data_IF_001389523279
#
_entry.id   IF_001389523279
#
_cell.length_a   1.000
_cell.length_b   1.000
_cell.length_c   1.000
_cell.angle_alpha   90.00
_cell.angle_beta   90.00
_cell.angle_gamma   90.00
#
_symmetry.space_group_name_H-M   'P 1'
#
loop_
_entity.id
_entity.type
_entity.pdbx_description
1 polymer ?
#
# COMPACT_ATOMS: atom_id res chain seq x y z
N UNK A 1 -2.50 -15.82 -0.58
CA UNK A 1 -0.89 -15.07 0.19
C UNK A 1 -0.67 -15.47 -1.06
N UNK A 2 0.71 -14.48 -1.07
CA UNK A 2 1.81 -13.98 -2.23
C UNK A 2 2.66 -15.17 -1.92
N UNK A 3 3.47 -15.59 -3.10
CA UNK A 3 4.41 -16.53 -3.37
C UNK A 3 5.69 -16.05 -2.52
N UNK A 4 6.11 -16.96 -1.66
CA UNK A 4 7.70 -16.56 -1.08
C UNK A 4 8.30 -17.26 -1.85
N UNK A 5 9.63 -16.21 -2.21
CA UNK A 5 10.56 -17.28 -3.31
C UNK A 5 12.16 -16.54 -2.43
N UNK A 6 12.72 -17.58 -2.10
CA UNK A 6 13.62 -17.71 -1.62
C UNK A 6 15.11 -17.93 -2.65
N UNK A 7 16.02 -16.92 -2.72
CA UNK A 7 17.00 -17.13 -4.20
C UNK A 7 18.49 -16.51 -3.51
N UNK A 8 18.99 -16.65 -4.40
CA UNK A 8 20.89 -16.13 -4.04
C UNK A 8 20.62 -14.50 -4.17
N UNK A 9 19.60 -13.94 -4.70
CA UNK A 9 19.72 -12.28 -4.63
C UNK A 9 18.30 -12.17 -3.60
N UNK A 10 18.41 -12.81 -2.69
CA UNK A 10 17.49 -12.51 -1.37
C UNK A 10 16.15 -13.23 -1.53
N UNK A 11 15.10 -13.02 -0.33
CA UNK A 11 14.07 -13.31 -0.17
C UNK A 11 13.01 -11.98 -0.84
N UNK A 12 12.28 -12.64 -1.63
CA UNK A 12 10.93 -11.60 -2.42
C UNK A 12 9.56 -12.52 -2.07
N UNK A 13 8.74 -11.24 -2.37
CA UNK A 13 7.19 -11.88 -1.86
C UNK A 13 6.40 -11.30 -3.41
N UNK A 14 6.07 -12.41 -4.34
CA UNK A 14 5.35 -12.13 -5.39
C UNK A 14 3.87 -11.92 -5.52
N UNK A 15 3.68 -11.00 -5.61
CA UNK A 15 1.55 -10.23 -6.08
C UNK A 15 1.34 -11.09 -6.71
N UNK A 16 2.56 -11.29 -8.14
CA UNK A 16 1.79 -11.92 -9.02
C UNK A 16 2.70 -12.91 -9.42
N UNK A 17 1.89 -14.19 -9.96
CA UNK A 17 2.52 -15.21 -10.59
C UNK A 17 1.74 -15.77 -11.31
N UNK A 18 2.65 -16.85 -12.01
CA UNK A 18 1.27 -17.55 -13.26
C UNK A 18 2.08 -19.03 -13.01
N UNK A 19 1.18 -19.57 -13.16
CA UNK A 19 1.40 -21.79 -13.31
C UNK A 19 0.80 -22.14 -14.34
N UNK A 20 1.88 -23.02 -15.25
CA UNK A 20 1.24 -22.98 -16.78
C UNK A 20 1.31 -24.63 -16.72
N UNK A 21 0.72 -25.40 -17.14
CA UNK A 21 0.41 -26.59 -17.33
C UNK A 21 0.34 -27.39 -18.61
N UNK A 22 0.89 -28.06 -19.48
CA UNK A 22 1.17 -28.72 -20.62
C UNK A 22 0.87 -30.15 -20.43
N UNK A 23 -0.52 -30.52 -20.02
CA UNK A 23 -0.84 -32.21 -19.93
C UNK A 23 -0.73 -32.57 -21.34
N UNK A 24 -0.17 -33.92 -21.34
CA UNK A 24 -0.19 -35.41 -22.58
C UNK A 24 -0.89 -34.83 -23.41
N UNK A 25 -2.53 -34.60 -22.64
CA UNK A 25 -3.54 -34.80 -24.07
C UNK A 25 -3.71 -33.55 -25.09
N UNK A 26 -3.53 -32.80 -24.13
CA UNK A 26 -3.26 -31.23 -25.65
C UNK A 26 -2.70 -31.32 -26.73
N UNK A 27 -1.91 -32.44 -26.87
CA UNK A 27 -1.33 -32.95 -28.09
C UNK A 27 -2.16 -34.41 -28.51
N UNK A 28 -3.08 -34.82 -28.14
CA UNK A 28 -3.37 -36.16 -28.48
C UNK A 28 -2.44 -37.44 -27.73
N UNK A 29 -1.33 -37.01 -26.96
CA UNK A 29 -0.74 -37.94 -26.66
C UNK A 29 -0.82 -38.88 -25.11
N UNK A 30 -0.32 -39.88 -24.64
CA UNK A 30 -0.23 -40.62 -23.30
C UNK A 30 0.80 -40.41 -22.73
N UNK A 31 1.02 -39.97 -21.30
CA UNK A 31 2.55 -39.32 -21.21
C UNK A 31 2.12 -39.12 -19.40
N UNK A 32 3.35 -38.75 -18.48
CA UNK A 32 3.26 -38.86 -17.42
C UNK A 32 2.99 -37.42 -16.76
N UNK A 33 1.48 -36.77 -15.95
CA UNK A 33 1.13 -35.77 -15.25
C UNK A 33 1.78 -35.71 -13.78
N UNK A 34 2.39 -34.45 -13.44
CA UNK A 34 3.62 -34.56 -12.40
C UNK A 34 3.71 -33.05 -12.37
N UNK A 35 4.76 -33.25 -11.82
CA UNK A 35 5.98 -31.88 -11.46
C UNK A 35 5.79 -31.31 -12.93
N UNK A 36 5.89 -29.57 -13.27
CA UNK A 36 6.44 -29.20 -14.42
C UNK A 36 7.80 -29.14 -14.86
N UNK A 37 7.64 -29.28 -16.46
CA UNK A 37 9.38 -30.02 -16.61
C UNK A 37 9.63 -28.39 -16.95
N UNK A 38 10.72 -28.15 -17.33
CA UNK A 38 12.05 -26.49 -18.09
C UNK A 38 10.83 -26.24 -18.80
N UNK A 39 10.51 -26.49 -20.04
CA UNK A 39 9.78 -25.91 -21.03
C UNK A 39 8.32 -24.97 -20.48
N UNK A 40 7.61 -25.93 -19.50
CA UNK A 40 6.44 -25.75 -18.87
C UNK A 40 6.85 -24.13 -17.38
N UNK A 41 7.60 -24.25 -16.94
CA UNK A 41 8.30 -23.07 -16.30
C UNK A 41 8.68 -22.39 -17.31
N UNK A 42 9.32 -22.44 -18.75
CA UNK A 42 10.11 -21.40 -19.39
C UNK A 42 8.42 -20.42 -20.26
N UNK A 43 7.68 -21.35 -20.61
CA UNK A 43 5.87 -20.50 -21.02
C UNK A 43 5.75 -19.99 -19.54
N UNK A 44 5.33 -20.35 -18.88
CA UNK A 44 4.96 -20.09 -17.66
C UNK A 44 5.31 -18.58 -17.43
N UNK A 45 6.69 -18.79 -17.13
CA UNK A 45 7.76 -17.51 -16.92
C UNK A 45 7.59 -16.14 -18.07
N UNK A 46 7.39 -15.90 -19.36
CA UNK A 46 7.40 -15.73 -20.58
C UNK A 46 5.92 -15.07 -20.91
N UNK A 47 4.76 -15.76 -20.29
CA UNK A 47 3.28 -15.53 -20.19
C UNK A 47 3.22 -14.51 -18.77
N UNK A 48 4.02 -15.00 -17.60
CA UNK A 48 4.18 -13.96 -16.54
C UNK A 48 4.92 -12.48 -16.30
N UNK A 49 6.02 -12.42 -17.03
CA UNK A 49 6.59 -11.14 -17.70
C UNK A 49 5.58 -10.78 -19.05
N UNK A 50 4.96 -11.27 -19.43
CA UNK A 50 3.91 -10.29 -20.46
C UNK A 50 2.87 -9.28 -20.04
N UNK A 51 2.51 -10.49 -18.61
CA UNK A 51 1.24 -9.71 -17.60
C UNK A 51 1.73 -8.76 -16.74
N UNK A 52 3.23 -8.55 -15.57
CA UNK A 52 3.66 -8.39 -14.94
C UNK A 52 3.48 -6.68 -15.26
N UNK A 53 3.95 -6.11 -16.57
CA UNK A 53 3.28 -4.63 -16.54
C UNK A 53 2.06 -4.11 -17.19
N UNK A 54 1.03 -5.20 -16.89
CA UNK A 54 -0.38 -4.62 -17.14
C UNK A 54 -0.95 -4.38 -15.74
N UNK A 55 -0.32 -5.07 -14.43
CA UNK A 55 -1.02 -5.69 -13.29
C UNK A 55 -1.25 -4.22 -12.60
N UNK A 56 -2.14 -3.87 -11.87
CA UNK A 56 -2.15 -2.27 -11.35
C UNK A 56 -1.62 -2.78 -9.85
N UNK A 57 -1.37 -1.87 -9.23
CA UNK A 57 -0.31 -1.23 -7.85
C UNK A 57 -1.36 -1.76 -6.61
N UNK A 58 -0.35 -1.80 -5.76
CA UNK A 58 -1.35 -2.64 -4.70
C UNK A 58 -2.08 -1.62 -3.67
N UNK A 59 -2.36 -0.06 -4.42
CA UNK A 59 -2.65 0.49 -3.66
C UNK A 59 -4.64 0.76 -4.46
N UNK A 60 -4.29 0.95 -5.75
CA UNK A 60 -5.67 0.70 -6.76
C UNK A 60 -6.16 -1.29 -6.63
N UNK A 61 -5.12 -2.38 -6.59
CA UNK A 61 -5.82 -3.83 -5.99
C UNK A 61 -4.37 -4.23 -4.92
N UNK A 62 -5.23 -4.41 -3.79
CA UNK A 62 -4.23 -4.96 -2.85
C UNK A 62 -4.23 -6.33 -2.78
N UNK A 63 -4.56 -7.07 -4.06
CA UNK A 63 -4.94 -8.69 -4.38
C UNK A 63 -3.56 -9.13 -4.52
N UNK A 64 -3.59 -10.58 -4.38
CA UNK A 64 -2.47 -10.77 -4.47
C UNK A 64 -3.02 -12.22 -5.79
N UNK A 65 -2.51 -12.23 -7.05
CA UNK A 65 -3.16 -12.68 -8.38
C UNK A 65 -2.54 -13.68 -8.58
N UNK A 66 -3.14 -15.03 -9.13
CA UNK A 66 -2.43 -16.35 -9.12
C UNK A 66 -3.51 -16.47 -10.49
N UNK A 67 -2.35 -16.77 -11.75
CA UNK A 67 -2.91 -17.22 -12.97
C UNK A 67 -2.77 -19.00 -12.30
N UNK A 68 -3.66 -19.73 -13.22
CA UNK A 68 -3.28 -21.27 -13.74
C UNK A 68 -3.87 -21.27 -14.98
N UNK A 69 -3.42 -21.51 -15.92
CA UNK A 69 -3.10 -21.64 -17.51
C UNK A 69 -2.92 -23.37 -17.97
N UNK A 70 -3.88 -23.95 -18.04
CA UNK A 70 -4.21 -25.49 -18.08
C UNK A 70 -4.25 -24.96 -19.96
N UNK A 71 -3.76 -25.73 -20.76
CA UNK A 71 -3.47 -26.08 -21.70
C UNK A 71 -3.98 -27.06 -22.55
N UNK A 72 -5.33 -27.20 -22.86
CA UNK A 72 -6.34 -28.33 -23.57
C UNK A 72 -5.95 -28.76 -25.03
N UNK A 73 -5.46 -28.11 -25.93
CA UNK A 73 -5.26 -28.12 -26.86
C UNK A 73 -3.96 -27.40 -27.31
N UNK A 74 -3.40 -27.91 -28.36
CA UNK A 74 -1.64 -27.13 -28.68
C UNK A 74 -1.10 -27.44 -29.62
N UNK A 75 -1.85 -26.51 -31.06
CA UNK A 75 -0.95 -26.35 -32.49
C UNK A 75 -0.10 -25.55 -32.70
N UNK A 76 0.15 -24.31 -31.76
CA UNK A 76 0.56 -23.54 -31.79
C UNK A 76 1.71 -22.86 -30.81
N UNK A 77 1.35 -21.46 -30.59
CA UNK A 77 2.08 -20.94 -29.26
C UNK A 77 0.92 -21.25 -28.37
N UNK A 78 0.97 -21.96 -27.57
CA UNK A 78 0.25 -22.52 -26.39
C UNK A 78 0.54 -21.16 -25.48
N UNK A 79 1.96 -20.74 -25.05
CA UNK A 79 2.46 -19.79 -24.46
C UNK A 79 1.87 -18.20 -24.70
N UNK A 80 1.58 -18.15 -25.88
CA UNK A 80 1.23 -16.81 -26.08
C UNK A 80 -0.74 -16.68 -25.70
N UNK A 81 -1.22 -18.05 -26.29
CA UNK A 81 -2.32 -18.07 -26.00
C UNK A 81 -2.40 -18.35 -24.42
N UNK A 82 -1.78 -18.53 -23.83
CA UNK A 82 -1.57 -18.22 -22.44
C UNK A 82 -1.47 -16.71 -21.88
N UNK A 83 -0.82 -15.17 -22.32
CA UNK A 83 -1.09 -14.36 -22.37
C UNK A 83 -2.34 -13.75 -22.81
N UNK A 84 -3.03 -14.07 -23.73
CA UNK A 84 -4.36 -13.27 -23.94
C UNK A 84 -5.45 -13.95 -22.99
N UNK A 85 -5.21 -15.49 -22.61
CA UNK A 85 -6.26 -15.94 -21.92
C UNK A 85 -6.23 -15.55 -20.67
N UNK A 86 -4.51 -15.43 -20.24
CA UNK A 86 -4.30 -15.05 -18.77
C UNK A 86 -5.18 -13.43 -18.60
N UNK A 87 -4.73 -12.77 -19.52
CA UNK A 87 -5.29 -11.25 -19.86
C UNK A 87 -6.35 -10.99 -19.24
N UNK A 88 -7.17 -12.12 -20.38
CA UNK A 88 -8.80 -11.86 -20.51
C UNK A 88 -9.66 -12.54 -18.70
N UNK A 89 -9.11 -13.40 -18.65
CA UNK A 89 -9.32 -13.94 -17.02
C UNK A 89 -8.78 -13.38 -16.25
N UNK A 90 -8.41 -12.54 -15.71
CA UNK A 90 -7.86 -10.93 -15.20
C UNK A 90 -9.13 -10.04 -14.67
N UNK A 91 -8.97 -9.61 -16.49
CA UNK A 91 -10.35 -8.77 -16.59
C UNK A 91 -11.51 -9.28 -16.39
N UNK A 92 -12.25 -10.66 -16.19
CA UNK A 92 -13.05 -11.17 -16.03
C UNK A 92 -13.49 -11.18 -14.55
N UNK A 93 -11.92 -11.90 -13.39
CA UNK A 93 -11.84 -11.77 -12.31
C UNK A 93 -12.36 -10.39 -11.73
N UNK A 94 -12.16 -9.09 -12.42
CA UNK A 94 -12.16 -7.65 -11.92
C UNK A 94 -11.08 -7.29 -11.65
N UNK A 95 -9.37 -7.80 -12.26
CA UNK A 95 -8.65 -7.00 -12.01
C UNK A 95 -8.76 -5.89 -13.20
N UNK A 96 -8.16 -4.53 -12.35
CA UNK A 96 -8.61 -3.45 -12.97
C UNK A 96 -7.62 -2.95 -14.01
N UNK A 97 -7.62 -3.59 -15.56
CA UNK A 97 -6.14 -3.45 -16.25
C UNK A 97 -6.91 -2.82 -17.47
N UNK A 98 -6.13 -1.65 -17.42
CA UNK A 98 -6.87 -0.44 -18.43
C UNK A 98 -6.65 -0.83 -19.74
N UNK A 99 -4.75 -1.67 -20.19
CA UNK A 99 -4.62 -1.65 -21.45
C UNK A 99 -4.45 -3.48 -21.17
N UNK A 100 -5.32 -3.64 -22.30
CA UNK A 100 -5.43 -5.58 -22.30
C UNK A 100 -3.87 -5.66 -23.29
N UNK A 101 -3.63 -6.90 -22.85
CA UNK A 101 -2.26 -7.27 -23.75
C UNK A 101 -2.44 -8.81 -24.61
N UNK A 102 -1.95 -8.74 -26.03
CA UNK A 102 -2.09 -10.38 -26.29
C UNK A 102 -0.72 -10.17 -27.22
N UNK A 103 -0.46 -11.45 -27.08
CA UNK A 103 0.62 -12.83 -27.35
C UNK A 103 0.15 -13.06 -29.08
N UNK A 104 1.50 -13.00 -29.87
CA UNK A 104 1.58 -13.88 -31.22
C UNK A 104 2.48 -13.97 -31.14
N UNK A 105 2.64 -15.91 -32.05
CA UNK A 105 4.31 -16.21 -32.25
C UNK A 105 4.45 -16.22 -33.62
N UNK A 106 5.72 -15.79 -34.53
CA UNK A 106 5.59 -15.98 -35.41
C UNK A 106 7.13 -16.25 -36.01
N UNK A 107 7.24 -16.83 -37.36
CA UNK A 107 8.38 -17.97 -37.87
C UNK A 107 8.75 -16.52 -38.72
N UNK A 108 10.20 -17.12 -39.62
CA UNK A 108 11.09 -16.57 -39.95
C UNK A 108 11.27 -17.85 -41.17
N UNK A 109 11.23 -17.70 -42.63
CA UNK A 109 12.42 -18.76 -43.57
C UNK A 109 12.75 -18.11 -44.03
N UNK A 110 14.63 -18.39 -43.98
CA UNK A 110 15.35 -17.44 -44.84
C UNK A 110 16.13 -18.39 -46.08
N UNK A 111 15.88 -18.45 -47.37
CA UNK A 111 16.60 -18.87 -48.44
C UNK A 111 17.55 -18.22 -49.06
N UNK A 112 18.37 -18.42 -48.75
CA UNK A 112 19.81 -17.46 -49.79
C UNK A 112 19.23 -15.77 -49.24
N UNK A 113 19.19 -15.06 -50.36
CA UNK A 113 18.09 -13.51 -49.99
C UNK A 113 16.64 -13.72 -49.85
N UNK A 114 16.48 -14.76 -50.56
CA UNK A 114 14.62 -15.10 -49.84
C UNK A 114 13.91 -14.78 -48.55
N UNK A 115 13.03 -13.95 -47.96
CA UNK A 115 12.61 -14.19 -46.52
C UNK A 115 11.15 -14.13 -47.13
N UNK A 116 10.30 -15.19 -45.97
CA UNK A 116 9.04 -15.00 -45.78
C UNK A 116 8.99 -14.98 -44.36
N UNK A 117 8.05 -13.99 -43.49
CA UNK A 117 7.64 -14.03 -42.15
C UNK A 117 6.22 -14.77 -41.93
N UNK A 118 5.98 -15.63 -41.38
CA UNK A 118 5.04 -16.13 -41.25
C UNK A 118 4.53 -15.58 -39.69
N UNK A 119 3.03 -15.45 -39.56
CA UNK A 119 1.74 -15.39 -38.40
C UNK A 119 1.28 -16.25 -37.92
N UNK A 120 1.31 -16.19 -36.48
CA UNK A 120 0.14 -17.31 -35.91
C UNK A 120 1.07 -18.97 -36.25
N UNK A 121 2.14 -18.89 -35.86
CA UNK A 121 2.82 -19.96 -36.36
C UNK A 121 2.60 -21.71 -35.77
N UNK A 122 2.01 -22.52 -36.33
CA UNK A 122 2.08 -23.74 -36.41
C UNK A 122 3.24 -24.50 -35.48
N UNK A 123 3.06 -25.61 -34.92
CA UNK A 123 3.79 -26.73 -34.58
C UNK A 123 4.82 -26.95 -35.20
N UNK A 124 4.49 -27.28 -36.68
CA UNK A 124 5.08 -27.66 -37.91
C UNK A 124 6.05 -26.60 -38.39
N UNK A 125 5.56 -25.15 -38.72
CA UNK A 125 6.21 -24.02 -39.15
C UNK A 125 7.36 -23.60 -37.75
N UNK A 126 7.01 -23.92 -36.67
CA UNK A 126 8.24 -23.80 -35.95
C UNK A 126 9.49 -24.89 -35.82
N UNK A 127 8.89 -25.81 -36.18
CA UNK A 127 9.97 -27.29 -36.25
C UNK A 127 10.51 -27.40 -37.50
N UNK A 128 10.50 -26.66 -38.74
CA UNK A 128 10.81 -26.44 -39.71
C UNK A 128 11.33 -24.98 -39.99
N UNK A 129 11.18 -23.73 -39.69
CA UNK A 129 11.33 -22.54 -39.66
C UNK A 129 12.92 -22.18 -39.07
N UNK A 130 13.85 -20.73 -40.01
CA UNK A 130 14.76 -20.68 -39.07
C UNK A 130 15.14 -20.05 -37.96
N UNK A 131 13.87 -19.27 -37.86
CA UNK A 131 13.76 -18.59 -36.41
C UNK A 131 12.14 -18.59 -36.11
N UNK A 132 12.17 -18.86 -34.69
CA UNK A 132 10.83 -18.56 -34.33
C UNK A 132 11.24 -17.03 -33.33
N UNK A 133 9.85 -16.26 -33.29
CA UNK A 133 9.88 -15.33 -32.19
C UNK A 133 8.53 -15.09 -31.93
N UNK A 134 8.35 -14.50 -30.46
CA UNK A 134 6.83 -14.84 -29.77
C UNK A 134 7.02 -13.39 -28.85
N UNK A 135 6.07 -12.45 -29.40
CA UNK A 135 5.92 -11.14 -29.05
C UNK A 135 4.28 -10.70 -28.21
N UNK A 136 4.07 -10.07 -27.17
CA UNK A 136 3.37 -9.76 -26.89
C UNK A 136 3.43 -8.03 -26.07
N UNK A 137 2.12 -7.44 -25.85
CA UNK A 137 2.27 -6.47 -25.38
C UNK A 137 0.52 -5.96 -25.73
N UNK A 138 0.65 -4.42 -25.74
CA UNK A 138 -0.78 -3.76 -26.12
C UNK A 138 -0.88 -3.30 -27.29
N UNK A 139 -1.81 -1.82 -27.41
CA UNK A 139 -2.05 -1.08 -28.64
C UNK A 139 -0.44 -0.47 -28.71
N UNK A 140 0.07 -0.05 -28.18
CA UNK A 140 1.17 1.33 -28.53
C UNK A 140 2.56 0.24 -27.82
N UNK A 141 2.54 -0.54 -27.13
CA UNK A 141 4.27 -0.98 -26.69
C UNK A 141 4.23 -2.69 -26.79
N UNK A 142 5.09 -3.13 -26.93
CA UNK A 142 5.72 -4.65 -26.66
C UNK A 142 5.68 -4.65 -24.76
N UNK A 143 5.30 -5.81 -24.44
CA UNK A 143 5.59 -5.99 -22.78
C UNK A 143 6.97 -7.06 -22.66
N UNK A 144 6.66 -7.85 -23.57
CA UNK A 144 7.90 -9.14 -23.45
C UNK A 144 8.15 -9.32 -25.20
N UNK A 145 9.56 -9.59 -25.65
CA UNK A 145 9.75 -9.98 -26.77
C UNK A 145 10.59 -11.55 -26.34
N UNK A 146 10.42 -12.43 -26.78
CA UNK A 146 11.63 -13.98 -27.16
C UNK A 146 11.76 -13.99 -28.31
N UNK A 147 12.55 -14.62 -28.79
CA UNK A 147 13.48 -14.98 -29.89
C UNK A 147 14.41 -16.11 -29.58
N UNK A 148 14.30 -16.90 -30.69
CA UNK A 148 15.47 -17.92 -30.94
C UNK A 148 15.47 -18.81 -32.17
N UNK A 149 16.68 -18.03 -32.54
CA UNK A 149 17.47 -17.98 -33.67
C UNK A 149 18.40 -19.47 -34.04
N UNK A 150 18.06 -19.93 -35.10
CA UNK A 150 18.41 -21.28 -35.94
C UNK A 150 19.77 -21.15 -36.86
N UNK A 151 19.85 -19.97 -37.35
CA UNK A 151 20.92 -19.67 -38.67
C UNK A 151 21.39 -18.43 -38.41
N UNK A 152 22.50 -18.09 -38.95
CA UNK A 152 22.83 -16.97 -39.38
C UNK A 152 22.48 -16.33 -40.56
N UNK A 153 22.61 -15.13 -40.90
CA UNK A 153 22.11 -14.24 -41.68
C UNK A 153 21.24 -13.03 -41.39
N UNK A 154 20.23 -13.42 -40.51
CA UNK A 154 19.35 -12.56 -39.89
C UNK A 154 19.85 -10.65 -39.44
N UNK A 155 19.62 -10.13 -40.58
CA UNK A 155 19.92 -8.90 -40.42
C UNK A 155 18.47 -7.92 -39.53
N UNK A 156 19.26 -6.77 -39.13
CA UNK A 156 18.61 -6.01 -38.17
C UNK A 156 16.88 -5.50 -38.78
N UNK A 157 17.35 -5.12 -40.31
CA UNK A 157 16.10 -4.70 -41.27
C UNK A 157 15.20 -5.92 -41.36
N UNK A 158 15.44 -7.51 -41.39
CA UNK A 158 14.83 -8.59 -41.24
C UNK A 158 14.37 -8.48 -39.83
N UNK A 159 14.59 -8.23 -38.89
CA UNK A 159 14.08 -8.39 -37.61
C UNK A 159 12.77 -7.20 -37.61
N UNK A 160 13.38 -5.64 -38.01
CA UNK A 160 12.23 -4.85 -38.23
C UNK A 160 10.91 -5.31 -38.88
N UNK A 161 11.13 -5.44 -40.28
CA UNK A 161 10.59 -6.09 -41.11
C UNK A 161 9.68 -7.28 -40.27
N UNK A 162 9.60 -8.16 -39.48
CA UNK A 162 9.16 -9.19 -39.03
C UNK A 162 8.34 -8.78 -37.24
N UNK A 163 9.12 -7.94 -36.99
CA UNK A 163 8.38 -6.69 -35.86
C UNK A 163 7.13 -5.92 -36.27
N UNK A 164 7.47 -5.44 -37.15
CA UNK A 164 6.16 -4.67 -38.06
C UNK A 164 4.93 -5.77 -38.31
N UNK A 165 5.21 -6.89 -38.72
CA UNK A 165 4.17 -8.02 -39.42
C UNK A 165 3.62 -8.31 -38.19
N UNK A 166 4.52 -8.61 -36.74
CA UNK A 166 4.02 -9.24 -35.62
C UNK A 166 2.99 -8.05 -34.57
N UNK A 167 3.49 -6.78 -34.75
CA UNK A 167 2.39 -5.71 -34.74
C UNK A 167 1.22 -5.80 -35.64
N UNK A 168 1.18 -6.11 -36.53
CA UNK A 168 -0.20 -5.95 -37.12
C UNK A 168 -1.10 -7.28 -36.59
N UNK A 169 -0.45 -8.81 -36.64
CA UNK A 169 -1.07 -9.96 -36.20
C UNK A 169 -1.14 -9.18 -34.43
N UNK A 170 -0.37 -8.86 -33.26
CA UNK A 170 -0.79 -9.10 -32.10
C UNK A 170 -1.96 -8.30 -31.95
N UNK A 171 -1.90 -6.64 -32.78
CA UNK A 171 -3.56 -5.87 -33.30
C UNK A 171 -4.72 -6.81 -33.51
N UNK A 172 -4.31 -7.72 -34.47
CA UNK A 172 -5.78 -8.20 -35.01
C UNK A 172 -6.29 -8.62 -33.77
N UNK A 173 -5.66 -9.55 -33.02
CA UNK A 173 -5.87 -10.44 -32.13
C UNK A 173 -6.73 -9.80 -30.91
N UNK A 174 -5.81 -8.49 -30.37
CA UNK A 174 -6.04 -7.47 -29.92
C UNK A 174 -7.93 -6.80 -30.00
N UNK A 175 -7.99 -6.70 -31.31
CA UNK A 175 -9.79 -6.89 -31.78
C UNK A 175 -10.54 -7.73 -31.13
N UNK A 176 -10.16 -8.65 -31.54
CA UNK A 176 -11.07 -10.04 -30.56
C UNK A 176 -10.90 -10.14 -29.49
N UNK A 177 -10.10 -10.20 -28.67
CA UNK A 177 -10.44 -9.99 -27.69
C UNK A 177 -11.21 -8.72 -26.77
N UNK A 178 -10.78 -7.45 -27.37
CA UNK A 178 -11.69 -6.39 -27.11
C UNK A 178 -13.19 -6.73 -27.36
N UNK A 179 -13.42 -7.06 -28.59
CA UNK A 179 -14.86 -7.50 -28.89
C UNK A 179 -15.47 -8.91 -27.65
N UNK A 180 -14.84 -9.51 -27.72
CA UNK A 180 -15.22 -10.55 -26.54
C UNK A 180 -15.37 -9.94 -24.76
N UNK A 181 -14.57 -8.87 -24.64
CA UNK A 181 -14.62 -8.14 -23.34
C UNK A 181 -14.13 -6.64 -23.32
N UNK A 182 -14.58 -5.83 -23.29
CA UNK A 182 -14.53 -4.33 -23.95
C UNK A 182 -13.44 -3.87 -22.70
N UNK A 183 -14.23 -3.84 -21.57
CA UNK A 183 -13.31 -3.67 -20.09
C UNK A 183 -13.11 -4.73 -19.20
N UNK A 184 -12.33 -4.98 -18.18
CA UNK A 184 -12.51 -5.67 -17.09
C UNK A 184 -13.95 -5.32 -16.48
N UNK A 185 -14.67 -6.28 -15.40
CA UNK A 185 -15.92 -5.84 -14.82
C UNK A 185 -15.42 -5.30 -13.41
N UNK A 186 -16.58 -4.48 -13.11
CA UNK A 186 -16.23 -3.23 -12.36
C UNK A 186 -16.49 -4.34 -10.98
N UNK A 187 -16.99 -5.01 -10.90
CA UNK A 187 -17.25 -5.75 -9.44
C UNK A 187 -16.82 -7.55 -9.47
N UNK A 188 -16.19 -7.33 -8.54
CA UNK A 188 -15.30 -8.40 -7.92
C UNK A 188 -16.40 -9.85 -7.83
N UNK A 189 -16.25 -10.99 -7.96
CA UNK A 189 -16.86 -12.26 -7.56
C UNK A 189 -17.35 -12.00 -6.29
N UNK A 190 -18.59 -12.68 -5.72
CA UNK A 190 -18.78 -13.27 -4.15
C UNK A 190 -17.82 -13.90 -3.63
N UNK A 191 -17.17 -14.44 -3.95
CA UNK A 191 -16.54 -15.52 -3.49
C UNK A 191 -14.96 -15.00 -3.36
N UNK A 192 -14.75 -13.82 -3.92
CA UNK A 192 -13.30 -12.97 -3.86
C UNK A 192 -13.49 -12.19 -2.19
N UNK A 193 -12.72 -12.55 -0.97
CA UNK A 193 -12.59 -11.68 0.09
C UNK A 193 -12.60 -10.34 -0.53
N UNK A 194 -13.39 -9.61 0.00
CA UNK A 194 -13.12 -7.94 0.16
C UNK A 194 -12.14 -7.46 1.46
N UNK A 195 -10.95 -6.70 0.56
CA UNK A 195 -9.93 -6.26 1.52
C UNK A 195 -10.01 -4.62 1.48
N UNK A 196 -10.26 -4.61 3.02
CA UNK A 196 -10.57 -3.22 3.88
C UNK A 196 -9.38 -2.58 4.05
N UNK A 197 -8.90 -1.73 3.99
CA UNK A 197 -6.98 -0.74 4.12
C UNK A 197 -6.92 0.28 4.60
N UNK A 198 -7.02 0.40 5.79
CA UNK A 198 -6.31 2.06 6.71
C UNK A 198 -5.33 1.73 6.74
N UNK A 199 -5.25 2.84 7.46
CA UNK A 199 -4.00 3.56 7.59
C UNK A 199 -3.31 3.70 9.67
N UNK A 200 -2.96 3.42 10.54
CA UNK A 200 -3.16 3.51 11.78
C UNK A 200 -1.44 4.22 12.36
N UNK A 201 -1.05 5.34 13.07
CA UNK A 201 0.48 5.67 13.48
C UNK A 201 1.15 4.67 13.97
N UNK A 202 2.15 4.70 13.56
CA UNK A 202 3.52 3.66 13.46
C UNK A 202 3.15 2.86 15.30
N UNK A 203 3.08 3.88 16.02
CA UNK A 203 3.62 3.70 17.28
C UNK A 203 2.47 3.04 18.08
N UNK A 204 1.14 2.68 17.59
CA UNK A 204 0.04 1.97 17.76
C UNK A 204 0.16 0.99 17.10
N UNK A 205 0.60 0.17 16.26
CA UNK A 205 1.40 -0.98 15.90
C UNK A 205 1.05 -1.80 17.71
N UNK A 206 2.06 -1.96 18.20
CA UNK A 206 1.66 -2.49 19.30
C UNK A 206 1.15 -2.55 20.17
N UNK A 207 -0.18 -1.56 20.43
CA UNK A 207 -1.26 -1.63 20.77
C UNK A 207 -2.60 -2.10 19.76
N UNK A 208 -2.42 -2.75 19.04
CA UNK A 208 -3.50 -3.28 17.83
C UNK A 208 -3.14 -4.98 17.81
N UNK A 209 -1.49 -5.04 17.90
CA UNK A 209 -0.89 -6.39 18.12
C UNK A 209 -1.18 -6.71 19.40
N UNK A 210 -0.33 -6.31 20.85
CA UNK A 210 -0.68 -6.37 21.79
C UNK A 210 -0.17 -7.60 22.22
N UNK A 211 0.61 -7.75 23.44
CA UNK A 211 1.61 -8.70 23.96
C UNK A 211 1.60 -10.36 23.52
N UNK A 212 2.06 -10.17 22.54
CA UNK A 212 2.38 -11.56 21.47
C UNK A 212 1.02 -12.17 20.88
N UNK A 213 1.15 -11.23 20.44
CA UNK A 213 -0.46 -11.15 19.23
C UNK A 213 -2.00 -11.54 19.85
N UNK A 214 -2.12 -11.34 21.41
CA UNK A 214 -3.30 -11.58 22.18
C UNK A 214 -4.34 -11.00 21.72
N UNK A 215 -4.00 -9.67 21.29
CA UNK A 215 -5.01 -8.53 21.05
C UNK A 215 -5.50 -9.06 19.70
N UNK A 216 -4.77 -9.01 18.93
CA UNK A 216 -5.31 -8.92 17.33
C UNK A 216 -6.33 -10.56 17.32
N UNK A 217 -5.73 -11.21 17.89
CA UNK A 217 -6.36 -12.79 18.09
C UNK A 217 -7.65 -12.56 18.46
N UNK A 218 -8.12 -11.90 19.32
CA UNK A 218 -9.00 -11.42 20.23
C UNK A 218 -9.83 -10.75 18.82
N UNK A 219 -9.54 -10.14 18.58
CA UNK A 219 -10.18 -9.35 17.17
C UNK A 219 -11.01 -9.98 16.56
N UNK A 220 -9.58 -10.79 15.75
CA UNK A 220 -10.18 -12.07 14.87
C UNK A 220 -11.25 -12.79 15.42
N UNK A 221 -11.46 -13.27 16.53
CA UNK A 221 -12.33 -14.63 17.32
C UNK A 221 -13.75 -13.50 17.19
N UNK A 222 -13.47 -12.13 18.40
CA UNK A 222 -15.20 -11.70 17.82
C UNK A 222 -15.65 -11.05 16.90
N UNK A 223 -14.67 -11.36 15.71
CA UNK A 223 -15.63 -11.18 13.87
C UNK A 223 -15.77 -12.56 13.38
N UNK A 224 -15.37 -14.03 13.68
CA UNK A 224 -15.87 -14.83 13.78
C UNK A 224 -15.08 -16.11 13.11
N UNK A 225 -13.72 -15.88 13.83
CA UNK A 225 -12.37 -16.62 13.89
C UNK A 225 -11.67 -16.45 12.54
N UNK A 226 -10.45 -17.23 12.29
CA UNK A 226 -9.28 -16.81 11.80
C UNK A 226 -9.66 -17.90 10.17
N UNK A 227 -10.49 -18.41 9.81
CA UNK A 227 -11.57 -18.82 9.05
C UNK A 227 -12.35 -17.80 8.20
N UNK A 228 -13.22 -17.21 8.98
CA UNK A 228 -13.95 -15.81 8.71
C UNK A 228 -12.91 -14.55 7.79
N UNK A 229 -12.18 -14.31 8.98
CA UNK A 229 -11.18 -12.61 9.15
C UNK A 229 -9.98 -12.94 8.95
N UNK A 230 -8.90 -12.19 7.90
CA UNK A 230 -7.46 -12.16 8.13
C UNK A 230 -7.18 -10.91 8.87
N UNK A 231 -6.36 -10.24 9.79
CA UNK A 231 -5.84 -8.98 9.77
C UNK A 231 -4.50 -8.98 9.44
N UNK A 232 -4.05 -8.03 8.89
CA UNK A 232 -2.55 -8.05 8.48
C UNK A 232 -2.23 -6.74 8.76
N UNK A 233 -1.41 -6.44 9.59
CA UNK A 233 -0.38 -5.37 9.74
C UNK A 233 1.23 -5.04 9.43
N UNK A 234 0.95 -4.54 8.30
CA UNK A 234 2.33 -3.88 7.95
C UNK A 234 3.40 -3.03 9.03
N UNK A 235 4.65 -2.52 8.44
CA UNK A 235 5.40 -1.91 9.43
C UNK A 235 5.56 -0.56 9.62
N UNK A 236 4.53 -0.14 8.17
CA UNK A 236 4.78 1.43 7.72
C UNK A 236 3.05 1.50 8.92
N UNK A 237 2.40 0.69 9.21
CA UNK A 237 1.23 1.39 9.62
C UNK A 237 0.17 0.91 8.77
N UNK A 238 0.36 0.32 7.64
CA UNK A 238 -1.19 -0.12 6.90
C UNK A 238 -1.85 -1.44 7.42
N UNK A 239 -2.39 -1.30 7.95
CA UNK A 239 -3.70 -2.55 8.14
C UNK A 239 -4.25 -2.80 6.88
N UNK A 240 -4.51 -4.25 6.40
CA UNK A 240 -5.51 -4.78 5.64
C UNK A 240 -6.34 -5.91 6.26
N UNK A 241 -7.71 -5.86 6.36
CA UNK A 241 -8.40 -6.29 6.57
C UNK A 241 -8.84 -7.08 5.60
N UNK A 242 -9.48 -8.48 5.69
CA UNK A 242 -9.83 -9.14 4.80
C UNK A 242 -10.98 -10.33 4.98
N UNK A 243 -11.87 -10.54 4.56
CA UNK A 243 -13.38 -10.98 4.44
C UNK A 243 -13.70 -11.59 3.58
N UNK A 244 -14.60 -12.41 3.57
CA UNK A 244 -16.04 -12.54 2.83
C UNK A 244 -17.16 -11.50 3.31
N UNK A 245 -17.49 -11.67 4.28
CA UNK A 245 -18.18 -10.70 4.98
C UNK A 245 -18.00 -9.51 5.31
N UNK A 246 -19.10 -8.66 4.85
CA UNK A 246 -18.76 -7.32 4.72
C UNK A 246 -19.04 -6.63 6.66
N UNK A 247 -20.32 -7.47 7.22
CA UNK A 247 -20.49 -7.09 8.29
C UNK A 247 -19.01 -7.36 9.80
N UNK A 248 -18.71 -8.49 9.05
CA UNK A 248 -16.87 -9.33 9.90
C UNK A 248 -15.96 -7.84 9.62
N UNK A 249 -16.04 -7.80 8.66
CA UNK A 249 -14.84 -5.79 7.79
C UNK A 249 -15.53 -4.89 8.72
N UNK A 250 -16.87 -4.65 9.00
CA UNK A 250 -17.18 -3.85 9.81
C UNK A 250 -16.99 -3.53 11.31
N UNK A 251 -17.15 -4.46 12.07
CA UNK A 251 -16.82 -4.55 13.31
C UNK A 251 -15.09 -4.78 14.07
N UNK A 252 -14.39 -5.39 12.40
CA UNK A 252 -13.04 -5.14 13.11
C UNK A 252 -12.29 -4.46 12.67
N UNK A 253 -12.93 -3.32 11.86
CA UNK A 253 -12.27 -1.61 11.50
C UNK A 253 -12.82 -0.65 12.43
N UNK A 254 -14.22 -0.87 13.43
CA UNK A 254 -14.47 -0.01 14.59
C UNK A 254 -13.52 -0.55 15.82
N UNK A 255 -13.56 -1.87 15.59
CA UNK A 255 -12.30 -2.17 17.10
C UNK A 255 -10.49 -1.72 16.94
N UNK A 256 -10.25 -1.99 15.47
CA UNK A 256 -9.47 -1.53 15.41
C UNK A 256 -8.90 0.12 15.17
N UNK A 257 -9.98 0.74 14.78
CA UNK A 257 -10.47 2.38 15.01
C UNK A 257 -9.78 2.37 16.55
N UNK A 258 -10.89 2.33 17.30
CA UNK A 258 -10.94 2.49 18.97
C UNK A 258 -10.26 2.27 19.49
N UNK A 259 -8.95 0.95 19.11
CA UNK A 259 -7.85 0.74 19.46
C UNK A 259 -6.98 2.23 19.17
N UNK A 260 -6.64 1.85 18.13
CA UNK A 260 -5.95 2.82 17.26
C UNK A 260 -6.26 4.61 16.89
N UNK A 261 -7.08 5.47 17.55
CA UNK A 261 -7.36 6.23 18.08
C UNK A 261 -6.80 7.51 18.97
N UNK A 262 -6.06 8.23 18.38
CA UNK A 262 -5.13 9.47 19.73
C UNK A 262 -5.92 10.04 20.22
N UNK A 263 -6.03 10.04 21.54
CA UNK A 263 -6.68 10.63 22.76
C UNK A 263 -5.62 11.84 22.73
N UNK A 264 -6.28 13.19 22.36
CA UNK A 264 -5.48 14.14 22.60
C UNK A 264 -6.08 15.31 23.34
N UNK A 265 -5.56 15.90 24.17
CA UNK A 265 -5.47 16.73 25.22
C UNK A 265 -6.89 18.02 24.55
N UNK A 266 -8.04 18.17 24.69
CA UNK A 266 -9.07 19.10 24.52
C UNK A 266 -9.85 18.37 23.74
N UNK A 267 -9.99 16.96 23.18
CA UNK A 267 -10.95 16.41 22.72
C UNK A 267 -11.87 15.69 23.91
N UNK A 268 -13.47 15.63 23.58
CA UNK A 268 -14.60 15.30 23.78
C UNK A 268 -14.97 14.15 23.84
N UNK A 269 -15.39 13.57 24.97
CA UNK A 269 -15.53 12.03 24.57
C UNK A 269 -17.09 11.70 25.34
N UNK A 270 -17.87 11.16 24.69
CA UNK A 270 -19.30 10.62 26.06
C UNK A 270 -18.69 9.18 26.29
N UNK A 271 -18.34 8.87 27.70
CA UNK A 271 -18.15 8.26 28.10
C UNK A 271 -18.96 7.15 29.14
N UNK A 272 -18.62 6.02 29.54
CA UNK A 272 -19.78 5.85 30.85
C UNK A 272 -18.54 4.80 31.52
N UNK A 273 -19.45 5.84 32.95
CA UNK A 273 -18.98 5.42 34.38
C UNK A 273 -18.92 4.36 34.62
N UNK A 274 -17.64 3.34 34.53
CA UNK A 274 -17.67 2.18 34.90
C UNK A 274 -17.61 1.39 36.40
N UNK A 275 -17.05 2.72 37.19
CA UNK A 275 -16.29 2.48 38.59
C UNK A 275 -16.58 4.07 39.44
N UNK A 276 -17.18 4.05 40.70
CA UNK A 276 -17.17 5.02 41.39
C UNK A 276 -16.13 5.00 42.55
N UNK A 277 -15.66 6.24 43.13
CA UNK A 277 -14.60 6.17 43.99
C UNK A 277 -14.91 6.98 45.06
N UNK A 278 -14.45 7.27 46.57
CA UNK A 278 -14.67 8.46 47.12
C UNK A 278 -14.14 10.06 47.20
N UNK A 279 -13.04 9.74 45.79
CA UNK A 279 -12.60 10.70 45.34
C UNK A 279 -12.59 11.22 43.78
N UNK A 280 -13.52 9.99 42.90
CA UNK A 280 -13.18 10.24 41.51
C UNK A 280 -14.19 9.30 41.23
N UNK A 281 -13.98 9.09 40.02
CA UNK A 281 -14.57 8.05 38.98
C UNK A 281 -14.00 8.15 37.74
N UNK A 282 -13.81 6.26 37.09
CA UNK A 282 -13.41 5.83 36.16
C UNK A 282 -14.74 5.77 35.22
N UNK A 283 -14.23 6.46 33.93
CA UNK A 283 -15.33 6.25 32.89
C UNK A 283 -14.31 5.95 31.56
N UNK A 284 -15.00 5.33 31.28
CA UNK A 284 -14.48 4.39 29.59
C UNK A 284 -14.92 5.47 28.62
N UNK A 285 -14.12 5.73 28.26
CA UNK A 285 -14.23 6.95 27.24
C UNK A 285 -13.85 6.43 25.55
N UNK A 286 -13.17 5.38 25.38
CA UNK A 286 -13.77 4.42 24.28
C UNK A 286 -13.31 3.15 25.14
N UNK A 287 -13.57 1.83 23.55
CA UNK A 287 -13.72 0.25 24.25
C UNK A 287 -12.12 -0.19 24.85
N UNK A 288 -12.56 -0.11 26.45
CA UNK A 288 -10.35 -0.55 26.79
C UNK A 288 -9.72 0.56 27.61
N UNK A 289 -10.41 1.61 27.24
CA UNK A 289 -9.76 2.90 27.33
C UNK A 289 -10.12 3.71 28.49
N UNK A 290 -9.74 3.09 30.17
CA UNK A 290 -10.61 4.08 30.89
C UNK A 290 -9.71 5.47 31.18
N UNK A 291 -10.75 6.64 31.10
CA UNK A 291 -9.87 7.80 31.93
C UNK A 291 -10.60 7.84 33.15
N UNK A 292 -9.84 8.76 34.30
CA UNK A 292 -9.92 9.11 35.29
C UNK A 292 -10.22 10.54 35.61
N UNK A 293 -11.46 10.90 36.42
CA UNK A 293 -12.31 11.57 36.66
C UNK A 293 -12.18 12.58 37.92
N UNK A 294 -11.25 13.28 38.25
CA UNK A 294 -11.09 13.59 39.82
C UNK A 294 -12.48 14.28 40.29
N UNK A 295 -12.89 14.12 41.90
CA UNK A 295 -13.90 14.67 41.89
C UNK A 295 -14.02 16.26 41.67
N UNK A 296 -12.79 16.99 42.14
CA UNK A 296 -13.17 18.48 41.75
C UNK A 296 -13.07 18.63 40.41
N UNK A 297 -13.28 17.57 39.50
CA UNK A 297 -13.43 17.69 38.08
C UNK A 297 -14.61 17.81 37.20
N UNK A 298 -15.41 17.04 38.48
CA UNK A 298 -17.04 16.46 37.77
C UNK A 298 -17.89 18.04 38.02
N UNK A 299 -17.67 18.58 38.56
CA UNK A 299 -18.81 20.39 38.51
C UNK A 299 -18.05 21.39 39.20
N UNK A 300 -18.38 22.44 39.31
CA UNK A 300 -17.78 23.78 39.54
C UNK A 300 -18.52 24.24 40.94
N UNK A 301 -19.21 23.31 41.28
CA UNK A 301 -20.10 23.96 43.01
C UNK A 301 -18.94 22.63 43.82
N UNK A 302 -19.04 23.26 44.93
CA UNK A 302 -17.88 21.72 46.36
C UNK A 302 -18.57 20.65 46.15
N UNK A 303 -18.55 19.74 45.52
CA UNK A 303 -19.74 18.19 45.82
C UNK A 303 -18.72 17.64 46.52
N UNK A 304 -19.72 17.04 47.75
CA UNK A 304 -18.76 16.45 48.77
C UNK A 304 -18.57 15.17 48.73
N UNK A 305 -19.33 13.97 47.91
CA UNK A 305 -19.56 12.75 47.34
C UNK A 305 -19.54 12.61 45.62
N UNK A 306 -18.86 11.70 45.28
CA UNK A 306 -19.20 11.60 43.48
C UNK A 306 -20.07 11.01 43.13
N UNK A 307 -21.00 10.22 44.08
CA UNK A 307 -22.14 9.77 44.11
C UNK A 307 -23.51 10.97 44.14
N UNK A 308 -23.08 11.83 44.45
CA UNK A 308 -24.13 12.95 44.01
C UNK A 308 -24.07 13.36 42.41
N UNK A 309 -23.53 13.24 41.98
CA UNK A 309 -23.09 13.85 40.40
C UNK A 309 -22.59 13.02 39.36
N UNK A 310 -22.31 11.70 39.57
CA UNK A 310 -22.63 10.14 39.09
C UNK A 310 -22.34 8.94 39.24
N UNK A 311 -23.13 8.21 39.23
CA UNK A 311 -23.70 6.23 39.58
C UNK A 311 -22.92 5.67 38.41
N UNK A 312 -22.41 4.66 38.48
CA UNK A 312 -21.78 3.22 38.23
C UNK A 312 -22.99 2.90 37.12
N UNK A 313 -22.54 3.43 35.28
CA UNK A 313 -23.37 3.30 34.43
C UNK A 313 -23.94 4.36 33.96
N UNK A 314 -24.16 5.32 34.72
CA UNK A 314 -24.05 6.75 34.05
C UNK A 314 -23.36 7.09 32.64
N UNK A 315 -23.99 7.77 31.77
CA UNK A 315 -23.21 8.14 30.17
C UNK A 315 -23.22 9.99 30.64
N UNK A 316 -22.15 9.85 30.56
CA UNK A 316 -21.44 11.37 30.81
C UNK A 316 -20.70 12.12 29.67
N UNK A 317 -20.89 13.28 28.93
CA UNK A 317 -19.44 14.07 28.11
C UNK A 317 -18.43 14.48 29.13
N UNK A 318 -17.09 14.35 28.95
CA UNK A 318 -16.37 14.42 29.36
C UNK A 318 -14.66 15.19 28.38
N UNK A 319 -13.98 16.27 28.70
CA UNK A 319 -13.00 16.53 27.74
C UNK A 319 -11.74 16.21 28.48
N UNK A 320 -10.53 15.76 27.80
CA UNK A 320 -9.49 15.35 27.75
C UNK A 320 -8.50 16.49 28.73
N UNK A 321 -7.92 16.41 29.72
CA UNK A 321 -7.47 17.61 30.38
C UNK A 321 -6.07 17.41 30.70
N UNK A 322 -5.98 15.84 30.36
CA UNK A 322 -4.09 15.39 30.41
C UNK A 322 -3.96 13.96 29.89
N UNK A 323 -2.94 13.71 29.18
CA UNK A 323 -2.75 12.16 28.92
C UNK A 323 -1.06 11.94 29.89
N UNK A 324 -1.41 11.11 30.76
CA UNK A 324 -0.26 10.78 31.32
C UNK A 324 0.85 9.82 30.43
N UNK A 325 1.75 9.38 31.09
CA UNK A 325 3.18 8.42 30.50
C UNK A 325 2.06 7.32 30.95
N UNK A 326 1.84 6.15 30.51
CA UNK A 326 1.74 4.91 30.40
C UNK A 326 -0.18 4.41 30.42
N UNK A 327 -0.94 5.71 29.24
CA UNK A 327 -2.25 5.35 29.31
C UNK A 327 -3.01 5.82 30.44
N UNK A 328 -2.46 6.32 31.35
CA UNK A 328 -3.71 7.20 32.18
C UNK A 328 -4.31 8.38 31.84
N UNK A 329 -5.42 8.60 30.96
CA UNK A 329 -6.13 9.54 30.42
C UNK A 329 -6.67 10.67 32.00
N UNK A 330 -6.55 11.37 32.16
CA UNK A 330 -7.52 12.57 32.80
C UNK A 330 -8.33 13.13 32.14
N UNK A 331 -9.69 13.40 32.76
CA UNK A 331 -10.74 13.89 32.27
C UNK A 331 -10.98 15.31 33.06
N UNK A 332 -12.14 16.18 32.56
CA UNK A 332 -12.91 17.06 33.16
C UNK A 332 -14.27 17.30 32.45
N UNK A 333 -15.07 17.39 33.84
CA UNK A 333 -16.54 17.84 32.82
C UNK A 333 -17.32 19.49 33.13
N UNK A 334 -15.67 19.84 33.87
CA UNK A 334 -16.09 21.80 33.95
C UNK A 334 -15.93 22.65 32.50
N UNK A 335 -14.90 22.02 31.51
CA UNK A 335 -14.87 22.89 30.24
C UNK A 335 -16.42 22.59 29.45
N UNK A 336 -17.59 21.89 30.31
CA UNK A 336 -18.50 21.39 29.14
C UNK A 336 -19.47 21.87 29.74
N UNK A 337 -19.60 22.51 31.21
CA UNK A 337 -20.30 23.24 32.44
C UNK A 337 -20.93 24.88 32.15
N UNK A 338 -21.91 25.69 32.09
CA UNK A 338 -21.56 26.95 32.15
C UNK A 338 -20.97 27.72 33.78
N UNK A 339 -19.90 28.30 33.03
CA UNK A 339 -19.01 29.20 34.58
C UNK A 339 -20.13 29.81 34.99
N UNK A 340 -20.00 29.53 36.54
CA UNK A 340 -20.32 30.32 37.15
C UNK A 340 -19.57 31.79 37.56
N UNK A 341 -20.54 32.52 37.92
CA UNK A 341 -20.09 34.58 37.73
C UNK A 341 -18.46 34.36 38.99
N UNK A 342 -17.91 35.14 38.61
CA UNK A 342 -16.72 35.35 39.25
C UNK A 342 -16.91 35.72 40.62
N UNK A 343 -16.64 34.86 41.99
CA UNK A 343 -16.63 35.30 43.19
C UNK A 343 -15.81 36.82 43.36
N UNK A 344 -16.27 38.37 44.24
CA UNK A 344 -15.83 39.09 44.12
C UNK A 344 -15.54 39.09 45.82
N UNK A 345 -13.98 39.01 46.08
CA UNK A 345 -13.54 39.09 47.36
C UNK A 345 -13.86 40.27 48.14
N UNK A 346 -15.06 40.14 49.62
CA UNK A 346 -15.74 40.79 50.50
C UNK A 346 -14.23 41.76 51.39
N UNK A 347 -14.41 42.90 51.65
CA UNK A 347 -13.35 43.35 52.23
C UNK A 347 -14.11 43.37 53.71
N UNK A 348 -12.27 43.06 54.01
CA UNK A 348 -11.77 43.12 55.59
C UNK A 348 -11.52 44.30 55.76
N UNK A 349 -12.37 45.26 56.56
CA UNK A 349 -12.05 46.61 56.85
C UNK A 349 -11.48 46.47 58.33
N UNK A 350 -10.04 47.01 58.10
CA UNK A 350 -9.77 47.95 59.35
C UNK A 350 -8.44 48.67 59.00
N UNK A 351 -8.65 49.46 59.17
CA UNK A 351 -7.78 50.46 59.35
C UNK A 351 -7.46 51.93 60.59
N UNK A 352 -6.48 51.86 61.35
CA UNK A 352 -6.07 52.26 62.59
C UNK A 352 -4.62 53.00 62.37
N UNK A 353 -4.65 54.03 62.53
CA UNK A 353 -3.40 55.02 62.92
C UNK A 353 -2.36 55.30 61.96
N UNK A 354 -2.44 56.69 61.52
CA UNK A 354 -1.36 57.13 60.73
C UNK A 354 -0.62 58.38 61.36
N UNK A 355 1.26 58.38 61.36
CA UNK A 355 1.98 58.90 61.53
C UNK A 355 3.33 58.36 61.40
N UNK A 356 4.59 58.87 60.87
CA UNK A 356 4.72 59.87 60.12
C UNK A 356 6.09 59.72 60.25
N UNK A 357 6.66 60.54 58.86
CA UNK A 357 8.73 60.77 58.40
C UNK A 357 9.43 59.84 58.58
N UNK A 358 10.11 59.21 57.78
CA UNK A 358 11.29 60.39 56.89
C UNK A 358 12.22 59.69 56.24
N UNK A 359 13.04 59.75 55.40
CA UNK A 359 13.21 61.12 53.78
C UNK A 359 13.95 60.96 52.65
N UNK A 360 14.17 61.47 51.53
CA UNK A 360 14.94 61.47 50.90
C UNK A 360 15.42 60.67 50.08
N UNK A 361 15.45 60.25 48.70
CA UNK A 361 15.57 60.57 47.19
C UNK A 361 16.81 59.53 46.76
N UNK A 362 17.23 59.61 45.67
CA UNK A 362 16.90 60.78 44.90
C UNK A 362 16.44 59.58 43.35
N UNK A 363 16.04 60.99 42.02
CA UNK A 363 15.43 60.66 40.61
C UNK A 363 15.85 61.17 39.58
N UNK A 364 17.41 60.73 38.36
CA UNK A 364 17.63 61.64 37.56
C UNK A 364 16.87 60.88 36.39
N UNK A 365 16.13 61.45 35.73
CA UNK A 365 15.45 60.80 33.97
C UNK A 365 15.92 61.63 33.01
N UNK A 366 15.80 61.27 31.95
CA UNK A 366 15.65 61.78 30.75
C UNK A 366 14.60 60.89 29.74
N UNK A 367 13.75 61.40 28.73
CA UNK A 367 12.65 60.70 28.55
C UNK A 367 13.27 60.87 26.54
N UNK A 368 12.47 60.48 26.14
CA UNK A 368 11.83 60.74 24.89
C UNK A 368 12.71 59.56 23.68
N UNK A 369 12.13 59.29 22.61
CA UNK A 369 10.98 58.77 22.05
C UNK A 369 10.50 58.26 20.98
N UNK A 370 9.83 57.91 20.58
CA UNK A 370 8.99 57.79 18.80
C UNK A 370 9.74 57.23 18.27
N UNK A 371 9.29 56.00 17.33
CA UNK A 371 9.30 55.64 16.12
C UNK A 371 8.44 56.82 15.19
N UNK A 372 8.59 56.36 13.49
CA UNK A 372 9.00 54.99 12.77
C UNK A 372 9.85 55.42 11.36
N UNK A 373 9.72 54.45 10.75
CA UNK A 373 9.40 53.85 9.25
C UNK A 373 10.44 54.31 8.20
N UNK A 374 11.44 53.54 7.52
CA UNK A 374 11.39 53.24 6.25
C UNK A 374 12.08 53.53 5.08
N UNK A 375 12.44 53.07 4.05
CA UNK A 375 12.82 52.83 2.39
C UNK A 375 14.60 54.01 2.62
N UNK A 376 15.63 53.26 1.73
CA UNK A 376 15.51 52.35 0.34
C UNK A 376 17.12 52.88 0.15
N UNK A 377 17.70 51.89 -1.04
CA UNK A 377 18.51 51.79 -1.86
C UNK A 377 19.92 51.33 -1.59
N UNK A 378 20.74 50.62 -1.79
CA UNK A 378 21.81 50.49 -2.36
C UNK A 378 23.22 50.73 -2.16
N UNK A 379 24.57 50.52 -2.82
CA UNK A 379 24.91 49.90 -4.26
C UNK A 379 25.94 48.36 -4.04
N UNK A 380 25.72 47.80 -5.61
CA UNK A 380 26.74 47.30 -6.17
C UNK A 380 28.15 46.99 -5.81
N UNK A 381 28.71 45.73 -6.29
CA UNK A 381 29.75 45.20 -6.91
C UNK A 381 31.05 44.63 -6.16
N UNK A 382 31.84 43.57 -6.79
CA UNK A 382 31.90 42.64 -7.85
C UNK A 382 32.66 41.56 -7.65
N UNK A 383 32.45 40.53 -8.50
CA UNK A 383 33.41 39.24 -9.74
C UNK A 383 34.71 38.28 -8.68
N UNK A 384 34.95 37.31 -9.32
CA UNK A 384 35.54 36.18 -9.12
C UNK A 384 35.60 35.34 -8.69
N UNK A 385 35.54 33.87 -8.86
CA UNK A 385 36.03 33.15 -9.76
C UNK A 385 36.59 31.69 -9.83
N UNK A 386 36.06 30.45 -10.97
CA UNK A 386 36.87 30.03 -10.81
C UNK A 386 36.34 28.73 -10.19
N UNK A 387 35.89 27.49 -10.65
CA UNK A 387 36.48 25.69 -11.59
C UNK A 387 36.64 24.86 -10.70
N UNK A 388 36.03 24.18 -10.93
CA UNK A 388 36.18 22.28 -10.48
C UNK A 388 37.33 21.43 -9.60
N UNK A 389 36.90 20.31 -9.69
CA UNK A 389 36.46 19.30 -10.36
C UNK A 389 35.87 18.25 -9.24
N UNK A 390 35.56 17.45 -9.52
CA UNK A 390 34.73 15.89 -9.41
C UNK A 390 35.20 14.95 -8.83
N UNK A 391 35.31 14.10 -7.72
CA UNK A 391 35.94 13.02 -7.62
C UNK A 391 35.53 11.68 -8.34
N UNK A 392 35.77 10.77 -8.71
CA UNK A 392 35.79 9.65 -9.92
C UNK A 392 35.28 8.23 -9.29
N UNK A 393 34.73 7.46 -10.42
CA UNK A 393 34.41 6.18 -10.14
C UNK A 393 35.54 5.00 -10.53
N UNK A 394 36.16 4.25 -10.05
CA UNK A 394 36.64 3.00 -10.40
C UNK A 394 35.85 2.22 -9.39
N UNK A 395 35.89 0.48 -9.87
CA UNK A 395 36.54 0.04 -10.91
C UNK A 395 35.26 -0.63 -11.76
N UNK A 396 36.08 -1.34 -12.58
CA UNK A 396 35.28 -2.27 -14.12
C UNK A 396 36.28 -3.23 -14.44
N UNK A 397 35.43 -4.71 -13.76
CA UNK A 397 36.26 -5.70 -14.23
C UNK A 397 36.80 -5.94 -15.65
N UNK A 398 38.19 -6.34 -16.05
CA UNK A 398 38.82 -6.91 -17.57
C UNK A 398 37.56 -7.95 -18.39
N UNK A 399 37.59 -6.87 -19.80
CA UNK A 399 37.91 -8.11 -20.82
C UNK A 399 38.27 -9.22 -21.26
N UNK A 400 38.51 -10.20 -21.60
CA UNK A 400 39.49 -11.34 -22.52
C UNK A 400 39.73 -10.78 -23.33
N UNK A 401 41.01 -10.43 -23.91
CA UNK A 401 41.33 -10.17 -25.57
C UNK A 401 41.40 -11.24 -26.63
N UNK A 402 41.39 -11.46 -27.54
CA UNK A 402 41.47 -12.16 -28.84
C UNK A 402 42.92 -12.59 -28.97
N UNK A 403 43.56 -13.56 -28.88
CA UNK A 403 45.05 -14.08 -29.64
C UNK A 403 44.13 -14.91 -31.04
N UNK A 404 45.27 -14.37 -32.14
CA UNK A 404 45.34 -14.70 -33.59
C UNK A 404 45.78 -16.47 -33.36
N UNK A 405 45.62 -17.05 -34.73
CA UNK A 405 45.99 -18.43 -34.99
C UNK A 405 47.57 -18.53 -35.24
N UNK A 406 48.23 -19.79 -35.13
CA UNK A 406 49.42 -20.80 -35.23
C UNK A 406 49.32 -21.91 -35.29
N UNK A 407 49.60 -22.58 -36.82
CA UNK A 407 49.54 -23.77 -37.33
C UNK A 407 48.08 -25.05 -36.70
#
# INVERSE_FOLDING_TARGET
MAMKQESIDGDAQLRFYLQYSFPPFSVGEVGRVGAPGRREVGHGKLAERSLQNIIPNKEKFPYVIRIENNILESNGSSSMASVCGGCLAMMDAGVPIDRPVAGVAMGLILEGSRIAVLTDILGMEDALGDMDFKVSGDGEGISALQMDVKVEGITPDVIATALAQAKKGRLDILSVMKEAMPSYRESLPESVPKIHTMSIAVKKIGEVIGPGGKQIKSIIEQCGGEDIISISISQDGVVSIMSTDLDAIAKAVQIVEGIAVDINVGQRFTGKVTKTLPFGAYIEILPGKEAWCHISELEYKRTEKVEDVCKEGDILEVEISEVGRGGQFRVSRKPLLPKPPPRTPENSVNSSDANGKDQKSKTEGKELSSKPQAKDKSPQRSKQGERTPRPQLKDKPPTPGSADPAE
#
